data_IF_009411417784
#
_entry.id   IF_009411417784
#
_cell.length_a   1.000
_cell.length_b   1.000
_cell.length_c   1.000
_cell.angle_alpha   90.00
_cell.angle_beta   90.00
_cell.angle_gamma   90.00
#
_symmetry.space_group_name_H-M   'P 1'
#
loop_
_entity.id
_entity.type
_entity.pdbx_description
1 polymer ?
#
# COMPACT_ATOMS: atom_id res chain seq x y z
N UNK A 1 -33.66 15.60 56.54
CA UNK A 1 -32.63 16.09 55.46
C UNK A 1 -31.15 15.44 55.20
N UNK A 2 -30.72 15.48 54.57
CA UNK A 2 -29.62 14.48 53.93
C UNK A 2 -30.01 12.71 53.84
N UNK A 3 -30.51 12.28 52.96
CA UNK A 3 -30.42 10.88 52.67
C UNK A 3 -29.23 11.06 51.62
N UNK A 4 -27.83 10.49 51.82
CA UNK A 4 -27.04 10.32 51.39
C UNK A 4 -27.19 9.08 50.11
N UNK A 5 -27.19 9.24 49.08
CA UNK A 5 -27.24 8.17 48.28
C UNK A 5 -26.35 6.90 48.73
N UNK A 6 -26.49 5.84 48.89
CA UNK A 6 -25.51 4.47 49.23
C UNK A 6 -24.55 4.14 47.85
N UNK A 7 -23.75 3.79 48.12
CA UNK A 7 -22.48 3.31 47.08
C UNK A 7 -23.01 2.30 46.24
N UNK A 8 -23.86 2.07 46.00
CA UNK A 8 -24.77 1.20 45.25
C UNK A 8 -25.74 1.53 44.36
N UNK A 9 -26.11 2.66 44.56
CA UNK A 9 -26.92 3.72 43.60
C UNK A 9 -26.20 4.21 42.93
N UNK A 10 -24.52 4.66 42.82
CA UNK A 10 -23.54 5.39 42.26
C UNK A 10 -23.51 4.42 40.79
N UNK A 11 -23.56 3.07 41.49
CA UNK A 11 -22.43 1.87 40.23
C UNK A 11 -23.40 1.42 39.39
N UNK A 12 -25.14 1.52 39.67
CA UNK A 12 -26.23 1.23 39.17
C UNK A 12 -26.45 2.38 37.67
N UNK A 13 -25.85 3.49 38.01
CA UNK A 13 -26.12 4.59 37.55
C UNK A 13 -24.45 4.72 36.62
N UNK A 14 -24.13 4.14 36.82
CA UNK A 14 -22.39 4.36 36.04
C UNK A 14 -22.61 3.41 34.87
N UNK A 15 -23.14 2.10 35.48
CA UNK A 15 -23.19 0.90 34.09
C UNK A 15 -24.34 1.01 33.42
N UNK A 16 -24.76 1.50 33.83
CA UNK A 16 -26.44 2.25 32.50
C UNK A 16 -26.00 3.89 31.65
N UNK A 17 -24.70 4.66 31.73
CA UNK A 17 -24.20 5.31 30.97
C UNK A 17 -23.35 5.29 30.17
N UNK A 18 -22.37 4.18 30.61
CA UNK A 18 -21.75 3.32 29.64
C UNK A 18 -22.16 1.95 28.96
N UNK A 19 -23.62 1.54 29.28
CA UNK A 19 -23.73 0.01 28.64
C UNK A 19 -23.85 0.75 26.84
N UNK A 20 -24.08 1.89 26.48
CA UNK A 20 -24.15 2.48 25.27
C UNK A 20 -22.91 2.43 24.28
N UNK A 21 -21.86 2.70 24.93
CA UNK A 21 -20.67 2.83 24.49
C UNK A 21 -19.74 1.30 23.97
N UNK A 22 -20.25 0.17 25.34
CA UNK A 22 -19.57 -1.02 24.89
C UNK A 22 -20.14 -2.05 23.95
N UNK A 23 -21.62 -1.34 23.19
CA UNK A 23 -22.03 -1.85 22.20
C UNK A 23 -21.47 -1.30 20.98
N UNK A 24 -21.15 0.13 20.66
CA UNK A 24 -20.52 0.72 19.95
C UNK A 24 -19.19 0.28 19.22
N UNK A 25 -18.18 -0.33 20.33
CA UNK A 25 -16.98 -0.86 19.54
C UNK A 25 -16.84 -2.14 19.31
N UNK A 26 -17.70 -2.65 19.37
CA UNK A 26 -18.19 -4.45 19.32
C UNK A 26 -18.45 -5.07 17.78
N UNK A 27 -19.48 -3.03 17.02
CA UNK A 27 -19.82 -3.01 15.91
C UNK A 27 -18.36 -2.37 15.07
N UNK A 28 -17.62 -2.19 15.40
CA UNK A 28 -16.43 -1.38 15.25
C UNK A 28 -15.44 -2.52 14.36
N UNK A 29 -15.36 -3.40 15.02
CA UNK A 29 -14.57 -4.62 15.07
C UNK A 29 -14.76 -5.53 14.25
N UNK A 30 -16.39 -6.20 14.21
CA UNK A 30 -16.85 -6.55 13.13
C UNK A 30 -16.32 -6.26 11.91
N UNK A 31 -16.42 -4.84 11.52
CA UNK A 31 -16.06 -4.39 10.12
C UNK A 31 -14.61 -4.55 9.68
N UNK A 32 -13.59 -4.77 10.40
CA UNK A 32 -12.42 -4.50 10.34
C UNK A 32 -11.67 -6.33 10.95
N UNK A 33 -12.41 -7.47 11.52
CA UNK A 33 -12.25 -8.77 10.99
C UNK A 33 -13.06 -9.43 9.99
N UNK A 34 -13.97 -8.85 9.79
CA UNK A 34 -14.73 -9.72 8.66
C UNK A 34 -14.51 -9.87 7.10
N UNK A 35 -13.42 -9.37 6.31
CA UNK A 35 -12.87 -9.23 5.51
C UNK A 35 -11.64 -10.47 5.14
N UNK A 36 -11.51 -11.16 6.34
CA UNK A 36 -10.17 -11.74 5.92
C UNK A 36 -10.72 -13.34 6.49
N UNK A 37 -11.59 -13.68 6.15
CA UNK A 37 -12.24 -15.11 5.78
C UNK A 37 -12.71 -15.35 4.15
N UNK A 38 -12.53 -14.67 3.34
CA UNK A 38 -11.95 -14.79 1.64
C UNK A 38 -10.34 -15.46 2.00
N UNK A 39 -10.34 -16.48 1.95
CA UNK A 39 -9.25 -17.70 2.00
C UNK A 39 -9.56 -17.82 0.58
N UNK A 40 -8.94 -16.85 -0.13
CA UNK A 40 -8.36 -16.78 -1.57
C UNK A 40 -7.54 -18.30 -2.12
N UNK A 41 -8.36 -19.24 -2.04
CA UNK A 41 -8.19 -20.43 -2.49
C UNK A 41 -8.15 -20.20 -4.17
N UNK A 42 -7.24 -19.34 -4.80
CA UNK A 42 -6.82 -19.67 -5.60
C UNK A 42 -5.33 -19.85 -5.37
N UNK A 43 -4.73 -20.65 -6.67
CA UNK A 43 -3.07 -21.00 -6.74
C UNK A 43 -2.76 -19.86 -6.32
N UNK A 44 -1.57 -20.37 -5.97
CA UNK A 44 -0.10 -19.51 -5.77
C UNK A 44 0.99 -19.51 -6.72
N UNK A 45 0.25 -20.41 -8.32
CA UNK A 45 1.15 -20.33 -9.04
C UNK A 45 0.34 -19.24 -10.19
N UNK A 46 1.13 -18.69 -10.84
CA UNK A 46 0.56 -17.63 -12.12
C UNK A 46 0.10 -18.61 -13.19
N UNK A 47 -1.06 -18.51 -14.01
CA UNK A 47 -1.75 -19.51 -14.69
C UNK A 47 -0.44 -19.00 -15.97
N UNK A 48 0.32 -17.84 -16.36
CA UNK A 48 1.30 -17.19 -17.41
C UNK A 48 2.22 -16.34 -16.89
N UNK A 49 3.22 -16.28 -17.37
CA UNK A 49 3.95 -15.04 -17.36
C UNK A 49 3.51 -13.75 -17.55
N UNK A 50 2.59 -13.90 -19.05
CA UNK A 50 1.52 -12.69 -19.05
C UNK A 50 0.32 -12.11 -18.11
N UNK A 51 -0.06 -12.69 -16.84
CA UNK A 51 -0.95 -12.74 -16.11
C UNK A 51 -0.02 -11.71 -14.78
N UNK A 52 1.30 -12.64 -15.04
CA UNK A 52 2.43 -12.36 -13.71
C UNK A 52 2.95 -10.62 -13.83
N UNK A 53 2.95 -10.92 -15.13
CA UNK A 53 3.38 -9.24 -15.69
C UNK A 53 2.66 -8.56 -15.79
N UNK A 54 1.30 -8.82 -15.95
CA UNK A 54 0.07 -7.39 -15.97
C UNK A 54 0.03 -7.73 -14.40
N UNK A 55 0.04 -8.35 -13.42
CA UNK A 55 -0.25 -7.96 -12.09
C UNK A 55 0.41 -7.29 -11.53
N UNK A 56 2.00 -7.84 -11.69
CA UNK A 56 3.28 -7.07 -11.68
C UNK A 56 3.41 -5.60 -11.38
N UNK A 57 3.07 -5.39 -12.97
CA UNK A 57 2.79 -3.63 -13.30
C UNK A 57 1.74 -2.84 -12.60
N UNK A 58 0.55 -3.55 -12.34
CA UNK A 58 -0.74 -2.77 -11.82
C UNK A 58 0.01 -2.87 -10.15
N UNK A 59 0.89 -3.80 -9.68
CA UNK A 59 1.43 -4.00 -8.36
C UNK A 59 2.34 -2.71 -8.01
N UNK A 60 3.65 -2.63 -9.10
CA UNK A 60 4.46 -1.46 -9.02
C UNK A 60 3.82 -0.18 -9.09
N UNK A 61 3.08 0.12 -9.71
CA UNK A 61 2.57 1.19 -10.44
C UNK A 61 1.57 1.95 -8.67
N UNK A 62 0.79 0.59 -8.44
CA UNK A 62 0.24 1.30 -7.28
C UNK A 62 1.60 1.63 -5.95
N UNK A 63 2.36 0.83 -5.92
CA UNK A 63 3.87 1.18 -4.90
C UNK A 63 4.18 2.49 -5.14
N UNK A 64 4.09 3.06 -6.36
CA UNK A 64 4.94 4.27 -6.78
C UNK A 64 3.66 5.39 -6.61
N UNK A 65 2.96 5.44 -6.29
CA UNK A 65 1.89 6.12 -5.73
C UNK A 65 1.27 6.39 -4.54
N UNK A 66 1.99 5.27 -3.61
CA UNK A 66 1.51 5.12 -2.55
C UNK A 66 2.33 5.47 -1.40
N UNK A 67 3.79 5.25 -1.82
CA UNK A 67 4.69 5.39 -1.06
C UNK A 67 6.35 6.26 -2.00
N UNK A 68 5.99 7.67 -2.43
CA UNK A 68 6.68 8.29 -3.39
C UNK A 68 8.26 8.74 -3.01
N UNK A 69 8.42 8.55 -1.57
CA UNK A 69 9.40 8.54 -0.72
C UNK A 69 10.11 7.43 -0.77
N UNK A 70 9.60 6.24 -0.48
CA UNK A 70 10.80 4.69 -0.37
C UNK A 70 11.01 5.03 -2.07
N UNK A 71 9.81 5.24 -2.65
CA UNK A 71 10.67 5.06 -4.98
C UNK A 71 11.65 6.26 -4.56
N UNK A 72 11.62 7.23 -4.40
CA UNK A 72 12.90 8.13 -4.81
C UNK A 72 14.29 7.66 -4.01
N UNK A 73 14.08 7.44 -2.71
CA UNK A 73 15.02 6.96 -1.79
C UNK A 73 15.81 5.56 -2.53
N UNK A 74 14.96 4.62 -2.94
CA UNK A 74 15.23 3.50 -4.01
C UNK A 74 15.89 3.65 -4.90
N UNK A 75 15.30 4.68 -6.31
CA UNK A 75 15.84 5.05 -6.74
C UNK A 75 16.99 5.86 -7.29
N UNK A 76 17.09 6.81 -5.98
CA UNK A 76 18.47 7.27 -5.98
C UNK A 76 19.57 6.40 -5.20
N UNK A 77 19.43 5.28 -4.60
CA UNK A 77 20.41 4.48 -4.31
C UNK A 77 20.61 3.49 -5.27
N UNK A 78 19.80 2.94 -6.31
CA UNK A 78 20.06 2.04 -7.69
C UNK A 78 20.65 3.04 -8.86
N UNK A 79 20.42 4.13 -8.45
CA UNK A 79 20.85 4.76 -9.92
C UNK A 79 22.16 4.50 -11.06
N UNK A 80 23.38 4.27 -10.26
CA UNK A 80 24.50 3.49 -10.51
C UNK A 80 24.48 2.20 -11.25
N UNK A 81 23.47 1.52 -10.81
CA UNK A 81 23.22 0.24 -11.55
C UNK A 81 22.33 0.42 -12.41
N UNK A 82 21.43 0.83 -12.80
CA UNK A 82 20.36 0.93 -13.37
C UNK A 82 21.47 2.09 -14.51
N UNK A 83 21.79 2.98 -14.99
CA UNK A 83 22.31 3.73 -15.70
C UNK A 83 23.80 4.00 -15.90
N UNK A 84 24.54 3.48 -16.67
CA UNK A 84 26.15 4.14 -16.50
C UNK A 84 26.36 5.28 -17.23
N UNK A 85 25.74 6.06 -18.14
CA UNK A 85 26.00 7.99 -17.88
C UNK A 85 25.99 8.32 -17.01
N UNK A 86 26.86 9.09 -17.07
CA UNK A 86 26.52 10.22 -15.96
C UNK A 86 25.15 11.61 -15.93
N UNK A 87 25.18 11.68 -17.10
CA UNK A 87 24.05 12.31 -17.31
C UNK A 87 22.65 11.73 -17.08
N UNK A 88 22.43 10.82 -17.36
CA UNK A 88 21.17 9.73 -17.22
C UNK A 88 21.26 9.70 -15.41
N UNK A 89 22.13 9.14 -15.42
CA UNK A 89 22.20 9.11 -13.44
C UNK A 89 22.15 10.73 -12.93
N UNK A 90 22.68 11.88 -13.39
CA UNK A 90 22.48 13.05 -12.59
C UNK A 90 21.00 13.58 -13.03
N UNK A 91 19.95 13.22 -13.96
CA UNK A 91 18.73 13.28 -14.22
C UNK A 91 17.65 12.46 -13.73
N UNK A 92 17.76 11.29 -13.45
CA UNK A 92 17.28 10.09 -12.52
C UNK A 92 17.38 11.12 -10.71
N UNK A 93 18.50 10.77 -10.05
CA UNK A 93 18.87 11.55 -9.37
C UNK A 93 17.76 12.84 -8.93
N UNK A 94 18.03 13.83 -9.92
CA UNK A 94 17.37 15.04 -9.51
C UNK A 94 15.61 14.94 -9.47
N UNK A 95 15.09 14.11 -10.67
CA UNK A 95 13.76 13.86 -10.65
C UNK A 95 13.23 12.96 -9.39
N UNK A 96 14.34 11.85 -8.50
CA UNK A 96 13.86 11.34 -7.86
C UNK A 96 14.07 12.25 -6.23
N UNK A 97 14.85 13.47 -6.19
CA UNK A 97 15.05 13.95 -4.94
C UNK A 97 13.78 15.50 -5.34
N UNK A 98 13.14 15.49 -6.11
CA UNK A 98 11.88 16.10 -6.57
C UNK A 98 10.67 15.53 -6.07
N UNK A 99 10.75 14.05 -5.75
CA UNK A 99 9.40 13.59 -5.47
C UNK A 99 9.78 13.13 -3.94
N UNK A 100 11.02 13.32 -3.21
CA UNK A 100 10.98 13.62 -2.14
C UNK A 100 10.96 14.61 -1.66
N UNK A 101 11.40 15.61 -2.51
CA UNK A 101 10.49 17.07 -1.62
C UNK A 101 9.37 17.48 -1.85
N UNK A 102 8.63 16.72 -2.90
CA UNK A 102 7.14 16.69 -2.99
C UNK A 102 7.01 17.64 -3.99
N UNK A 103 7.93 18.06 -5.12
CA UNK A 103 7.58 19.04 -5.66
C UNK A 103 6.52 18.46 -7.38
N UNK A 104 6.28 16.85 -7.19
CA UNK A 104 5.41 16.05 -7.88
C UNK A 104 4.93 14.99 -6.96
N UNK A 105 4.19 14.37 -7.48
CA UNK A 105 3.91 12.96 -7.35
C UNK A 105 3.84 11.72 -8.67
N UNK A 106 4.99 10.83 -8.68
CA UNK A 106 5.60 9.73 -9.86
C UNK A 106 3.94 8.97 -9.77
N UNK A 107 3.99 8.91 -11.18
CA UNK A 107 2.24 8.16 -11.24
C UNK A 107 2.27 7.14 -12.69
N UNK A 108 1.47 6.44 -13.09
CA UNK A 108 2.11 5.16 -14.47
C UNK A 108 0.63 5.98 -15.35
N UNK A 109 0.39 6.61 -15.14
CA UNK A 109 -1.17 7.40 -16.21
C UNK A 109 -0.23 8.16 -16.96
N UNK A 110 -0.06 7.82 -18.28
CA UNK A 110 0.66 8.07 -19.35
C UNK A 110 0.81 9.49 -19.84
N UNK A 111 -1.14 10.33 -19.80
CA UNK A 111 -1.60 11.14 -19.60
C UNK A 111 -1.80 11.98 -18.35
N UNK A 112 -1.12 11.49 -17.39
CA UNK A 112 -0.70 12.91 -16.62
C UNK A 112 0.81 13.60 -17.05
N UNK A 113 0.03 15.08 -16.45
CA UNK A 113 1.42 16.34 -16.35
C UNK A 113 2.48 15.70 -15.68
N UNK A 114 2.01 15.03 -14.57
CA UNK A 114 3.45 14.69 -13.78
C UNK A 114 4.19 13.06 -14.13
N UNK A 115 3.47 12.48 -15.14
CA UNK A 115 4.09 10.81 -15.96
C UNK A 115 5.78 11.84 -16.38
N UNK A 116 6.69 10.25 -16.07
CA UNK A 116 7.55 10.71 -16.27
C UNK A 116 8.41 9.13 -16.63
N UNK A 117 8.52 8.94 -18.05
CA UNK A 117 9.34 7.62 -18.08
C UNK A 117 10.22 6.70 -18.17
N UNK A 118 11.08 8.07 -17.31
CA UNK A 118 12.47 7.55 -16.82
C UNK A 118 12.10 7.20 -15.32
N UNK A 119 11.62 8.04 -14.22
CA UNK A 119 11.04 7.05 -13.12
C UNK A 119 9.81 6.25 -13.56
N UNK A 120 9.44 5.43 -14.02
CA UNK A 120 8.47 4.36 -14.13
C UNK A 120 9.00 3.29 -14.57
N UNK A 121 10.02 3.48 -15.70
CA UNK A 121 10.92 2.29 -15.90
C UNK A 121 12.10 2.18 -15.16
N UNK A 122 12.25 2.99 -14.57
CA UNK A 122 13.64 2.76 -13.17
C UNK A 122 12.81 2.31 -12.02
N UNK A 123 11.44 2.70 -11.93
CA UNK A 123 10.87 1.99 -10.85
C UNK A 123 10.71 0.47 -10.60
N UNK A 124 9.86 0.29 -12.19
CA UNK A 124 9.78 -0.88 -12.55
C UNK A 124 11.31 -2.05 -12.03
N UNK A 125 11.98 -1.66 -12.68
CA UNK A 125 13.38 -2.62 -12.84
C UNK A 125 13.90 -2.60 -11.72
N UNK A 126 13.28 -1.63 -10.34
CA UNK A 126 13.62 -1.34 -9.04
C UNK A 126 13.00 -2.44 -8.11
N UNK A 127 11.65 -2.62 -8.66
CA UNK A 127 10.32 -3.38 -8.15
C UNK A 127 10.81 -4.91 -8.61
N UNK A 128 11.09 -4.78 -9.62
CA UNK A 128 11.43 -6.08 -10.11
C UNK A 128 12.63 -6.76 -9.62
N UNK A 129 13.98 -6.65 -8.87
CA UNK A 129 14.93 -6.69 -7.90
C UNK A 129 14.48 -6.93 -6.28
N UNK A 130 13.57 -5.96 -6.39
CA UNK A 130 13.23 -5.98 -4.63
C UNK A 130 11.98 -7.18 -4.34
N UNK A 131 10.66 -7.50 -5.21
CA UNK A 131 9.98 -8.12 -5.03
C UNK A 131 10.12 -9.45 -6.44
N UNK A 132 10.41 -9.07 -7.22
CA UNK A 132 9.80 -10.00 -8.60
C UNK A 132 9.80 -11.54 -7.99
N UNK A 133 11.15 -11.96 -7.56
CA UNK A 133 11.49 -13.44 -7.42
C UNK A 133 10.26 -14.07 -6.49
N UNK A 134 9.66 -13.01 -5.68
CA UNK A 134 9.05 -13.66 -4.48
C UNK A 134 7.35 -12.79 -5.15
N UNK A 135 7.32 -12.34 -5.87
CA UNK A 135 6.25 -12.32 -6.33
C UNK A 135 5.12 -13.11 -6.76
N UNK A 136 3.51 -13.60 -6.00
CA UNK A 136 2.66 -14.63 -6.15
C UNK A 136 1.36 -13.95 -6.51
N UNK A 137 0.41 -14.75 -6.38
CA UNK A 137 -1.12 -14.19 -6.65
C UNK A 137 -1.06 -14.10 -5.57
N UNK A 138 -1.01 -14.47 -4.28
CA UNK A 138 -1.20 -14.03 -2.81
C UNK A 138 -1.13 -12.52 -2.46
N UNK A 139 0.15 -12.29 -2.73
CA UNK A 139 0.84 -10.99 -3.08
C UNK A 139 0.41 -9.83 -3.23
N UNK A 140 0.09 -10.06 -4.56
CA UNK A 140 -0.78 -9.35 -5.88
C UNK A 140 -2.11 -8.70 -4.93
N UNK A 141 -2.61 -10.16 -4.43
CA UNK A 141 -3.66 -9.79 -4.02
C UNK A 141 -3.87 -9.00 -2.63
N UNK A 142 -2.73 -9.24 -1.98
CA UNK A 142 -2.53 -8.92 -0.67
C UNK A 142 -2.56 -7.03 -0.27
N UNK A 143 -2.01 -7.18 -2.07
CA UNK A 143 -1.14 -5.77 -2.40
C UNK A 143 -2.66 -5.24 -2.85
N UNK A 144 -3.92 -5.48 -3.09
CA UNK A 144 -5.22 -5.05 -3.66
C UNK A 144 -5.03 -4.99 -5.02
N UNK A 145 -4.12 -5.83 -5.84
CA UNK A 145 -4.23 -5.80 -7.48
C UNK A 145 -5.02 -6.86 -7.98
N UNK A 146 -5.61 -6.90 -9.06
CA UNK A 146 -7.02 -8.23 -9.61
C UNK A 146 -6.26 -8.80 -9.96
N UNK A 147 -6.14 -9.95 -9.69
CA UNK A 147 -5.92 -11.68 -10.10
C UNK A 147 -6.92 -12.11 -10.96
N UNK A 148 -7.41 -12.02 -12.06
CA UNK A 148 -8.32 -12.72 -12.78
C UNK A 148 -8.01 -14.30 -12.42
N UNK A 149 -8.52 -15.36 -11.52
CA UNK A 149 -8.36 -16.92 -12.27
C UNK A 149 -9.39 -17.01 -13.19
N UNK A 150 -8.84 -17.96 -13.94
CA UNK A 150 -10.04 -18.39 -15.01
C UNK A 150 -10.84 -19.62 -14.74
#
# INVERSE_FOLDING_TARGET
MNSSPTRQQDLQTWAIRHQKLIWGIIIAIAVLGGLFLLANTGSDEWESDSQRNQAFQEFYCKKLEEDPNEVGDSLISASNDLYSDPGDRAVLVRNARMIIDGAFTPTCDTDSPTYNQMIVESWAKVAEQQYGDNFTPSKAREAGVSVENN
#
